data_IF_485145319719
#
_entry.id   IF_485145319719
#
_cell.length_a   1.000
_cell.length_b   1.000
_cell.length_c   1.000
_cell.angle_alpha   90.00
_cell.angle_beta   90.00
_cell.angle_gamma   90.00
#
_symmetry.space_group_name_H-M   'P 1'
#
loop_
_entity.id
_entity.type
_entity.pdbx_description
1 polymer ?
#
# COMPACT_ATOMS: atom_id res chain seq x y z
N UNK A 1 4.22 -9.08 -1.28
CA UNK A 1 6.01 -9.17 -1.78
C UNK A 1 6.17 -7.94 -2.68
N UNK A 2 7.05 -7.63 -1.90
CA UNK A 2 7.49 -5.98 -2.55
C UNK A 2 8.46 -5.98 -3.42
N UNK A 3 8.13 -5.21 -4.79
CA UNK A 3 8.72 -4.47 -5.99
C UNK A 3 9.37 -3.16 -5.35
N UNK A 4 10.68 -3.18 -5.63
CA UNK A 4 11.41 -2.11 -5.28
C UNK A 4 11.03 -0.82 -6.37
N UNK A 5 10.59 0.40 -5.64
CA UNK A 5 10.54 1.57 -6.13
C UNK A 5 11.51 2.05 -7.35
N UNK A 6 12.82 1.70 -6.94
CA UNK A 6 13.72 2.25 -8.04
C UNK A 6 14.24 0.91 -9.27
N UNK A 7 13.23 -0.01 -9.23
CA UNK A 7 13.62 -1.29 -10.26
C UNK A 7 13.49 -0.83 -11.63
N UNK A 8 14.49 -0.23 -12.82
CA UNK A 8 14.65 -0.22 -14.30
C UNK A 8 13.29 -1.02 -14.45
N UNK A 9 12.75 -1.79 -14.59
CA UNK A 9 11.72 -2.76 -14.58
C UNK A 9 10.60 -2.66 -13.78
N UNK A 10 10.44 -2.02 -13.28
CA UNK A 10 9.10 -1.93 -12.13
C UNK A 10 7.63 -2.43 -12.62
N UNK A 11 7.40 -1.54 -13.53
CA UNK A 11 5.75 -2.22 -14.34
C UNK A 11 5.80 -3.83 -14.86
N UNK A 12 7.16 -4.25 -15.67
CA UNK A 12 7.05 -5.13 -16.15
C UNK A 12 6.97 -6.40 -14.70
N UNK A 13 7.20 -5.98 -13.46
CA UNK A 13 7.36 -6.78 -12.32
C UNK A 13 6.93 -6.83 -11.51
N UNK A 14 5.65 -5.62 -11.83
CA UNK A 14 4.48 -5.50 -11.23
C UNK A 14 3.26 -6.52 -11.62
N UNK A 15 3.54 -6.90 -13.27
CA UNK A 15 2.68 -7.27 -13.84
C UNK A 15 3.08 -8.55 -13.93
N UNK A 16 4.28 -9.47 -13.77
CA UNK A 16 4.66 -10.63 -14.05
C UNK A 16 4.13 -11.26 -11.82
N UNK A 17 3.99 -10.29 -11.10
CA UNK A 17 3.69 -10.63 -9.55
C UNK A 17 2.42 -10.97 -9.71
N UNK A 18 1.65 -9.55 -10.23
CA UNK A 18 0.45 -9.94 -9.91
C UNK A 18 0.11 -11.53 -10.98
N UNK A 19 0.23 -11.87 -12.00
CA UNK A 19 -0.29 -12.79 -13.12
C UNK A 19 -0.01 -14.22 -11.87
N UNK A 20 1.75 -13.93 -11.48
CA UNK A 20 2.08 -15.24 -10.03
C UNK A 20 0.84 -14.94 -8.82
N UNK A 21 0.28 -13.82 -8.53
CA UNK A 21 -0.12 -14.01 -7.13
C UNK A 21 -1.86 -14.43 -7.36
N UNK A 22 -2.37 -14.31 -9.25
CA UNK A 22 -3.80 -14.73 -9.61
C UNK A 22 -3.63 -16.38 -9.39
N UNK A 23 -1.93 -16.33 -10.10
CA UNK A 23 -2.21 -18.46 -10.44
C UNK A 23 -2.01 -18.88 -8.26
N UNK A 24 -1.32 -18.30 -7.65
CA UNK A 24 -1.76 -19.09 -6.64
C UNK A 24 -2.74 -18.57 -5.77
N UNK A 25 -4.12 -17.62 -5.90
CA UNK A 25 -4.83 -17.78 -5.52
C UNK A 25 -5.53 -18.40 -6.12
N UNK A 26 -5.36 -19.30 -7.02
CA UNK A 26 -5.90 -20.42 -7.78
C UNK A 26 -5.86 -21.79 -7.07
N UNK A 27 -4.50 -21.74 -6.12
CA UNK A 27 -4.09 -22.98 -5.96
C UNK A 27 -4.87 -23.01 -4.18
N UNK A 28 -5.12 -22.03 -3.80
CA UNK A 28 -5.35 -21.80 -2.55
C UNK A 28 -6.46 -23.16 -2.11
N UNK A 29 -6.50 -23.43 -1.10
CA UNK A 29 -7.72 -24.46 -0.32
C UNK A 29 -8.90 -24.03 -0.14
N UNK A 30 -10.33 -24.63 -0.11
CA UNK A 30 -11.04 -24.18 -0.12
C UNK A 30 -11.43 -23.00 1.28
N UNK A 31 -12.04 -22.32 1.34
CA UNK A 31 -11.81 -21.36 2.64
C UNK A 31 -10.70 -20.44 3.15
N UNK A 32 -9.74 -20.95 2.31
CA UNK A 32 -8.80 -19.95 3.10
C UNK A 32 -8.62 -18.85 1.90
N UNK A 33 -7.84 -17.60 2.64
CA UNK A 33 -8.24 -15.81 2.55
C UNK A 33 -7.14 -15.59 2.87
N UNK A 34 -6.27 -14.88 2.18
CA UNK A 34 -5.11 -13.97 2.29
C UNK A 34 -5.29 -12.66 2.00
N UNK A 35 -4.06 -12.21 2.97
CA UNK A 35 -3.96 -10.21 2.68
C UNK A 35 -2.95 -10.31 1.97
N UNK A 36 -2.76 -9.33 1.54
CA UNK A 36 -2.11 -9.52 0.28
C UNK A 36 -1.04 -7.45 0.17
N UNK A 37 0.68 -7.29 0.88
CA UNK A 37 1.16 -6.05 1.09
C UNK A 37 1.91 -6.03 0.04
N UNK A 38 1.27 -5.05 -1.10
CA UNK A 38 2.20 -4.69 -2.45
C UNK A 38 3.05 -3.21 -2.10
N UNK A 39 3.56 -2.94 -3.11
CA UNK A 39 4.31 -1.79 -3.68
C UNK A 39 3.01 -1.06 -4.14
N UNK A 40 2.69 0.58 -4.01
CA UNK A 40 2.25 1.31 -5.03
C UNK A 40 2.48 1.12 -6.39
N UNK A 41 1.57 0.75 -7.50
CA UNK A 41 2.33 0.34 -8.55
C UNK A 41 2.15 1.36 -9.71
N UNK A 42 3.08 1.23 -10.98
CA UNK A 42 3.52 2.25 -11.56
C UNK A 42 2.11 2.77 -12.29
N UNK A 43 0.99 1.99 -12.53
CA UNK A 43 -0.03 2.28 -13.30
C UNK A 43 -1.27 2.00 -12.27
N UNK A 44 -2.09 2.53 -12.19
CA UNK A 44 -3.12 3.39 -11.21
C UNK A 44 -4.11 2.22 -11.49
N UNK A 45 -4.70 0.93 -10.52
CA UNK A 45 -5.75 0.04 -10.17
C UNK A 45 -4.98 -1.31 -10.86
N UNK A 46 -3.79 -1.48 -11.12
CA UNK A 46 -3.15 -2.86 -11.68
C UNK A 46 -3.48 -3.64 -10.30
N UNK A 47 -4.10 -3.40 -9.76
CA UNK A 47 -4.49 -4.48 -8.08
C UNK A 47 -5.55 -4.59 -8.04
N UNK A 48 -6.38 -3.99 -9.02
CA UNK A 48 -7.79 -4.22 -8.78
C UNK A 48 -8.58 -5.35 -8.71
N UNK A 49 -8.33 -5.98 -9.55
CA UNK A 49 -8.45 -7.72 -9.60
C UNK A 49 -8.55 -8.62 -8.23
N UNK A 50 -7.10 -8.12 -7.84
CA UNK A 50 -6.67 -8.56 -6.54
C UNK A 50 -7.66 -8.06 -5.55
N UNK A 51 -8.32 -6.80 -5.58
CA UNK A 51 -9.04 -5.89 -4.26
C UNK A 51 -10.44 -6.95 -4.82
N UNK A 52 -10.83 -6.84 -5.69
CA UNK A 52 -12.03 -8.23 -5.79
C UNK A 52 -12.43 -9.30 -5.55
N UNK A 53 -11.28 -10.20 -5.41
CA UNK A 53 -10.74 -11.61 -5.61
C UNK A 53 -11.60 -11.82 -4.28
N UNK A 54 -12.52 -13.05 -4.05
CA UNK A 54 -12.98 -13.54 -2.86
C UNK A 54 -12.31 -14.05 -1.88
N UNK A 55 -11.36 -14.39 -2.60
CA UNK A 55 -10.03 -15.46 -1.70
C UNK A 55 -9.09 -14.43 -1.06
N UNK A 56 -8.92 -12.98 -1.55
CA UNK A 56 -8.36 -11.86 -1.07
C UNK A 56 -8.96 -11.07 0.20
N UNK A 57 -8.50 -11.27 1.26
CA UNK A 57 -9.38 -10.29 2.13
C UNK A 57 -9.27 -8.68 2.27
N UNK A 58 -7.82 -8.14 2.08
CA UNK A 58 -7.48 -6.80 2.04
C UNK A 58 -5.98 -6.79 0.79
N UNK A 59 -5.81 -6.22 0.19
CA UNK A 59 -4.78 -5.54 -0.66
C UNK A 59 -4.36 -3.99 0.55
N UNK A 60 -3.04 -3.94 0.89
CA UNK A 60 -2.52 -3.08 1.49
C UNK A 60 -1.45 -2.83 0.64
N UNK A 61 -0.98 -1.42 0.87
CA UNK A 61 -0.07 -1.02 0.19
C UNK A 61 1.22 -0.27 1.38
N UNK A 62 2.75 -0.88 0.79
CA UNK A 62 3.91 -0.43 1.69
C UNK A 62 4.20 1.27 0.86
N UNK A 63 4.67 1.88 1.77
CA UNK A 63 5.38 2.91 1.07
C UNK A 63 6.61 2.96 0.31
N UNK A 64 7.09 1.72 0.55
CA UNK A 64 8.46 1.74 -0.36
C UNK A 64 9.73 2.57 -0.21
N UNK A 65 9.71 3.28 -0.06
CA UNK A 65 10.43 4.78 -0.06
C UNK A 65 10.01 5.90 -0.11
N UNK A 66 8.59 5.96 -0.98
CA UNK A 66 8.18 7.43 -1.12
C UNK A 66 7.73 8.25 -0.07
N UNK A 67 8.62 9.50 -0.22
CA UNK A 67 7.37 10.21 0.90
C UNK A 67 5.93 10.18 1.54
N UNK A 68 5.48 10.30 2.70
CA UNK A 68 4.40 10.19 2.68
C UNK A 68 3.32 10.91 1.68
N UNK A 69 3.43 12.09 1.31
CA UNK A 69 2.87 12.93 0.47
C UNK A 69 2.58 12.23 -0.95
N UNK A 70 3.79 11.28 -1.61
CA UNK A 70 3.57 10.88 -3.15
C UNK A 70 3.22 9.96 -2.44
N UNK A 71 3.16 8.68 -1.34
CA UNK A 71 2.57 7.85 -1.11
C UNK A 71 1.11 7.47 -0.89
N UNK A 72 0.52 8.53 -0.58
CA UNK A 72 -0.77 9.15 -0.07
C UNK A 72 -1.44 9.59 -1.91
N UNK A 73 -0.71 10.02 -2.32
CA UNK A 73 -1.23 10.76 -3.73
C UNK A 73 -1.28 9.92 -4.65
N UNK A 74 -0.52 8.23 -4.68
CA UNK A 74 -0.17 7.26 -5.46
C UNK A 74 -1.72 6.51 -4.77
N UNK A 75 -1.69 6.45 -3.46
CA UNK A 75 -2.31 5.29 -3.11
C UNK A 75 -4.23 5.57 -3.57
N UNK A 76 -4.58 6.81 -3.48
CA UNK A 76 -5.44 7.54 -3.44
C UNK A 76 -6.12 7.26 -5.11
N UNK A 77 -5.20 6.99 -6.10
CA UNK A 77 -5.26 6.63 -7.04
C UNK A 77 -5.31 4.96 -7.33
N UNK A 78 -5.62 4.54 -6.64
CA UNK A 78 -5.72 2.99 -6.06
C UNK A 78 -7.08 2.11 -5.28
N UNK A 79 -7.97 2.49 -6.17
CA UNK A 79 -9.43 1.87 -5.41
C UNK A 79 -9.02 0.47 -4.24
N UNK A 80 -9.79 0.83 -3.13
CA UNK A 80 -10.24 -0.37 -2.56
C UNK A 80 -8.72 -0.64 -1.75
N UNK A 81 -7.57 -0.08 -2.26
CA UNK A 81 -6.28 -0.73 -1.89
C UNK A 81 -5.95 0.26 -0.14
N UNK A 82 -5.32 -0.29 0.71
CA UNK A 82 -5.40 0.26 1.99
C UNK A 82 -4.14 0.76 2.72
N UNK A 83 -3.46 1.94 3.19
CA UNK A 83 -2.40 2.11 3.91
C UNK A 83 -1.58 1.02 4.66
N UNK A 84 -0.76 0.67 4.76
CA UNK A 84 0.15 -0.27 5.57
C UNK A 84 1.74 -0.01 5.70
N UNK A 85 1.49 1.53 6.03
CA UNK A 85 2.69 2.65 5.95
C UNK A 85 3.25 2.54 7.27
N UNK A 86 4.73 2.70 7.62
CA UNK A 86 5.53 2.40 8.60
C UNK A 86 6.20 3.74 8.50
N UNK A 87 7.68 3.92 8.52
CA UNK A 87 8.54 5.03 7.92
C UNK A 87 7.40 6.27 7.31
N UNK A 88 6.53 6.24 6.48
CA UNK A 88 5.95 7.01 6.10
C UNK A 88 4.66 7.86 7.01
N UNK A 89 4.23 6.67 7.97
CA UNK A 89 3.41 7.58 9.30
C UNK A 89 4.10 8.19 10.20
N UNK A 90 5.17 7.92 10.31
CA UNK A 90 6.14 8.33 11.23
C UNK A 90 7.34 9.64 11.34
N UNK A 91 7.19 9.79 9.49
CA UNK A 91 7.57 10.92 8.66
C UNK A 91 7.09 12.07 9.51
N UNK A 92 8.46 13.11 9.96
CA UNK A 92 7.72 14.38 10.34
C UNK A 92 8.25 14.11 12.16
N UNK A 93 8.05 12.82 13.00
CA UNK A 93 8.36 12.66 14.32
C UNK A 93 9.60 12.56 14.89
N UNK A 94 9.70 13.22 15.83
CA UNK A 94 11.40 13.21 16.35
C UNK A 94 11.08 13.24 18.11
N UNK A 95 11.96 12.48 18.66
CA UNK A 95 12.25 12.39 20.32
C UNK A 95 12.31 13.81 20.84
N UNK A 96 12.57 15.15 20.05
CA UNK A 96 12.82 16.49 20.56
C UNK A 96 11.68 17.69 20.29
N UNK A 97 10.07 16.87 19.85
CA UNK A 97 9.16 17.27 19.92
C UNK A 97 8.39 17.67 21.07
N UNK A 98 7.68 18.90 21.57
CA UNK A 98 6.93 18.71 22.49
C UNK A 98 5.41 17.57 22.42
N UNK A 99 4.63 17.32 23.41
CA UNK A 99 3.61 16.31 23.68
C UNK A 99 2.50 16.72 22.80
N UNK A 100 2.40 18.18 22.23
CA UNK A 100 1.40 18.85 21.40
C UNK A 100 1.70 18.69 19.78
N UNK A 101 2.95 19.26 19.65
CA UNK A 101 3.45 18.96 18.08
C UNK A 101 3.75 17.19 17.98
N UNK A 102 4.00 16.32 18.70
CA UNK A 102 4.09 15.10 18.06
C UNK A 102 2.92 14.57 17.73
N UNK A 103 2.09 14.95 18.83
CA UNK A 103 0.22 14.47 18.22
C UNK A 103 -0.35 14.89 17.32
N UNK A 104 -0.05 16.60 17.25
CA UNK A 104 -0.51 17.08 16.24
C UNK A 104 0.31 16.91 14.77
N UNK A 105 1.02 15.83 14.66
CA UNK A 105 2.21 15.84 13.78
C UNK A 105 1.64 14.23 13.29
N UNK A 106 1.64 13.41 14.12
CA UNK A 106 0.93 11.91 14.10
C UNK A 106 -0.79 12.04 13.51
N UNK A 107 -1.69 13.01 14.19
CA UNK A 107 -2.59 13.15 13.83
C UNK A 107 -2.90 13.51 12.10
N UNK A 108 -1.92 14.52 11.98
CA UNK A 108 -1.96 15.55 10.35
C UNK A 108 -1.49 14.20 9.57
N UNK A 109 -0.59 13.07 10.06
CA UNK A 109 -0.16 12.11 8.87
C UNK A 109 -1.08 10.27 8.98
N UNK A 110 -2.25 10.47 10.23
CA UNK A 110 -3.49 9.86 10.33
C UNK A 110 -4.02 10.08 9.09
N UNK A 111 -4.73 11.12 9.17
CA UNK A 111 -5.56 11.90 8.40
C UNK A 111 -5.70 12.01 6.98
N UNK A 112 -4.31 12.26 7.04
CA UNK A 112 -3.86 11.87 5.43
C UNK A 112 -3.95 10.80 4.49
N UNK A 113 -3.40 9.95 5.63
CA UNK A 113 -3.70 8.32 5.12
C UNK A 113 -3.99 8.03 5.24
N UNK A 114 -5.71 8.39 5.76
CA UNK A 114 -6.72 7.80 6.19
C UNK A 114 -8.01 8.05 4.88
N UNK A 115 -7.84 9.34 4.70
CA UNK A 115 -8.23 9.86 3.14
C UNK A 115 -7.70 9.35 2.30
N UNK A 116 -6.27 8.75 2.00
CA UNK A 116 -5.78 8.09 0.90
C UNK A 116 -6.64 6.75 0.81
N UNK A 117 -6.68 6.18 2.24
CA UNK A 117 -7.01 4.73 1.93
C UNK A 117 -8.68 4.31 2.09
N UNK A 118 -9.37 5.75 1.84
CA UNK A 118 -11.01 5.65 1.78
C UNK A 118 -11.46 5.95 -0.01
N UNK A 119 -10.35 5.99 -1.10
CA UNK A 119 -10.79 5.91 -2.08
C UNK A 119 -11.37 4.38 -2.56
#
# INVERSE_FOLDING_TARGET
PEVDIHSPRKGDAEDQLKAAIITHLGALGDGRKVMLKLTLPDTDDLYLDLVDDPRVMRVLALSGGYSRAEACQRLSANHGMIASFSRALTEGLTARQSEQEFDRTLDAAIAEIAAASRT
#
